data_IF_558732043747
#
_entry.id   IF_558732043747
#
_cell.length_a   1.000
_cell.length_b   1.000
_cell.length_c   1.000
_cell.angle_alpha   90.00
_cell.angle_beta   90.00
_cell.angle_gamma   90.00
#
_symmetry.space_group_name_H-M   'P 1'
#
loop_
_entity.id
_entity.type
_entity.pdbx_description
1 polymer ?
#
# COMPACT_ATOMS: atom_id res chain seq x y z
N UNK A 1 17.26 -87.61 -3.96
CA UNK A 1 16.55 -86.70 -3.54
C UNK A 1 16.87 -85.89 -2.38
N UNK A 2 16.81 -84.44 -2.78
CA UNK A 2 17.08 -83.37 -2.10
C UNK A 2 16.46 -83.44 -0.91
N UNK A 3 17.06 -83.09 0.14
CA UNK A 3 16.64 -82.81 1.61
C UNK A 3 15.97 -82.19 1.51
N UNK A 4 14.22 -82.28 2.06
CA UNK A 4 13.10 -81.27 2.71
C UNK A 4 13.38 -80.57 3.61
N UNK A 5 13.86 -78.74 3.14
CA UNK A 5 14.17 -77.82 4.79
C UNK A 5 12.62 -78.04 5.32
N UNK A 6 12.62 -78.23 6.64
CA UNK A 6 11.64 -78.05 7.61
C UNK A 6 11.36 -76.43 7.85
N UNK A 7 10.79 -75.75 7.64
CA UNK A 7 10.40 -74.74 8.09
C UNK A 7 9.86 -74.36 9.28
N UNK A 8 10.60 -74.46 10.08
CA UNK A 8 10.32 -74.47 11.68
C UNK A 8 9.79 -72.99 11.76
N UNK A 9 8.45 -73.05 12.23
CA UNK A 9 7.72 -72.05 12.73
C UNK A 9 7.65 -72.09 14.00
N UNK A 10 8.73 -70.84 14.21
CA UNK A 10 8.80 -70.42 15.48
C UNK A 10 7.06 -69.86 16.42
N UNK A 11 7.03 -70.43 17.27
CA UNK A 11 5.94 -69.93 17.87
C UNK A 11 6.48 -68.98 19.04
N UNK A 12 5.45 -68.10 18.43
CA UNK A 12 5.87 -66.88 19.65
C UNK A 12 4.95 -67.37 20.63
N UNK A 13 5.38 -66.89 21.85
CA UNK A 13 4.95 -66.62 23.37
C UNK A 13 3.91 -66.08 23.20
N UNK A 14 2.99 -66.81 24.19
CA UNK A 14 1.56 -65.75 24.51
C UNK A 14 2.30 -64.59 24.86
N UNK A 15 2.82 -64.37 25.78
CA UNK A 15 3.22 -63.20 26.60
C UNK A 15 3.93 -62.25 25.41
N UNK A 16 4.51 -62.32 24.52
CA UNK A 16 5.47 -61.66 23.52
C UNK A 16 4.45 -61.10 22.38
N UNK A 17 3.18 -62.08 22.24
CA UNK A 17 1.72 -61.68 21.22
C UNK A 17 1.67 -60.66 22.04
N UNK A 18 1.21 -60.66 23.47
CA UNK A 18 0.17 -59.64 23.92
C UNK A 18 0.91 -58.42 24.21
N UNK A 19 2.31 -58.44 24.34
CA UNK A 19 2.90 -56.95 24.74
C UNK A 19 3.00 -56.54 22.76
N UNK A 20 3.08 -57.20 22.08
CA UNK A 20 3.74 -56.52 20.64
C UNK A 20 2.09 -55.82 20.42
N UNK A 21 0.92 -56.61 20.48
CA UNK A 21 -0.18 -56.07 20.25
C UNK A 21 -0.62 -54.91 21.46
N UNK A 22 -0.11 -54.56 22.30
CA UNK A 22 -0.27 -53.89 23.45
C UNK A 22 0.65 -52.27 23.27
N UNK A 23 2.05 -52.67 22.70
CA UNK A 23 2.73 -51.38 22.04
C UNK A 23 2.06 -50.83 20.73
N UNK A 24 1.91 -52.01 19.71
CA UNK A 24 1.07 -51.51 18.87
C UNK A 24 -0.01 -50.45 18.73
N UNK A 25 -0.78 -50.72 20.03
CA UNK A 25 -2.08 -49.90 20.00
C UNK A 25 -1.55 -48.25 21.22
N UNK A 26 -0.85 -48.79 21.53
CA UNK A 26 -0.08 -47.14 22.07
C UNK A 26 0.55 -46.34 21.13
N UNK A 27 1.35 -47.03 20.13
CA UNK A 27 1.63 -46.84 18.64
C UNK A 27 0.92 -45.58 18.16
N UNK A 28 -0.29 -46.50 17.62
CA UNK A 28 -1.26 -45.80 16.75
C UNK A 28 -2.27 -45.10 17.29
N UNK A 29 -2.38 -44.49 18.91
CA UNK A 29 -2.91 -44.04 19.44
C UNK A 29 -1.95 -42.52 19.21
N UNK A 30 -0.82 -42.61 19.65
CA UNK A 30 0.19 -41.46 19.86
C UNK A 30 0.08 -40.96 18.44
N UNK A 31 0.06 -41.90 17.39
CA UNK A 31 0.24 -41.09 15.92
C UNK A 31 -0.78 -40.25 15.49
N UNK A 32 -1.92 -40.69 15.66
CA UNK A 32 -3.67 -40.36 16.02
C UNK A 32 -3.52 -39.05 16.43
N UNK A 33 -3.04 -39.13 17.55
CA UNK A 33 -3.02 -37.27 18.44
C UNK A 33 -1.85 -36.90 17.70
N UNK A 34 -0.83 -37.30 18.05
CA UNK A 34 0.34 -36.04 17.23
C UNK A 34 -0.15 -35.50 15.55
N UNK A 35 -0.80 -36.40 15.02
CA UNK A 35 -1.40 -36.09 13.70
C UNK A 35 -2.41 -35.00 13.67
N UNK A 36 -3.46 -35.26 14.73
CA UNK A 36 -4.66 -34.26 14.94
C UNK A 36 -3.79 -33.23 15.62
N UNK A 37 -3.25 -33.08 16.65
CA UNK A 37 -2.54 -31.75 17.00
C UNK A 37 -1.63 -31.02 15.85
N UNK A 38 -0.93 -31.58 15.31
CA UNK A 38 -0.21 -31.11 14.13
C UNK A 38 -1.29 -30.29 12.94
N UNK A 39 -2.57 -31.05 12.61
CA UNK A 39 -3.30 -30.48 11.67
C UNK A 39 -4.16 -29.29 12.31
N UNK A 40 -5.06 -29.13 13.29
CA UNK A 40 -5.40 -28.06 14.57
C UNK A 40 -4.30 -27.25 14.49
N UNK A 41 -2.65 -27.52 14.48
CA UNK A 41 -2.00 -26.48 15.04
C UNK A 41 -1.74 -25.08 13.76
N UNK A 42 -1.52 -26.35 12.74
CA UNK A 42 -1.19 -25.85 11.48
C UNK A 42 -2.59 -24.68 10.61
N UNK A 43 -3.56 -25.10 11.30
CA UNK A 43 -5.00 -24.30 10.63
C UNK A 43 -5.18 -22.89 11.64
N UNK A 44 -4.71 -23.33 13.03
CA UNK A 44 -5.14 -22.20 13.76
C UNK A 44 -3.84 -20.88 13.53
N UNK A 45 -2.45 -21.32 13.05
CA UNK A 45 -1.45 -20.79 12.68
C UNK A 45 -1.68 -19.93 11.53
N UNK A 46 -2.16 -20.75 10.11
CA UNK A 46 -2.68 -20.31 8.74
C UNK A 46 -3.63 -18.79 9.28
N UNK A 47 -4.86 -19.13 9.90
CA UNK A 47 -6.09 -18.25 10.11
C UNK A 47 -5.51 -17.37 11.16
N UNK A 48 -4.31 -17.16 11.71
CA UNK A 48 -3.60 -16.51 12.56
C UNK A 48 -3.01 -14.94 11.72
N UNK A 49 -2.26 -15.61 11.16
CA UNK A 49 -1.02 -15.53 9.40
C UNK A 49 -1.97 -14.42 8.54
N UNK A 50 -3.05 -15.23 8.40
CA UNK A 50 -4.29 -14.31 7.63
C UNK A 50 -5.22 -13.38 8.14
N UNK A 51 -5.29 -13.33 9.06
CA UNK A 51 -5.83 -12.33 10.25
C UNK A 51 -5.24 -11.14 10.34
N UNK A 52 -3.71 -11.71 11.00
CA UNK A 52 -2.39 -10.21 10.67
C UNK A 52 -2.54 -9.47 9.70
N UNK A 53 -1.99 -10.61 8.58
CA UNK A 53 -1.59 -9.89 7.29
C UNK A 53 -2.92 -8.62 6.73
N UNK A 54 -4.14 -9.33 7.02
CA UNK A 54 -5.08 -8.56 6.62
C UNK A 54 -5.38 -7.03 7.33
N UNK A 55 -5.41 -7.02 9.02
CA UNK A 55 -5.45 -6.04 9.78
C UNK A 55 -3.99 -5.38 9.15
N UNK A 56 -2.41 -5.79 8.98
CA UNK A 56 -1.65 -5.07 8.75
C UNK A 56 -1.96 -4.58 7.40
N UNK A 57 -2.34 -4.57 6.87
CA UNK A 57 -2.87 -4.32 5.45
C UNK A 57 -3.84 -2.81 5.21
N UNK A 58 -4.83 -3.27 6.22
CA UNK A 58 -5.51 -1.95 6.23
C UNK A 58 -5.41 -0.71 7.68
N UNK A 59 -4.27 -1.18 8.17
CA UNK A 59 -3.76 -0.28 9.17
C UNK A 59 -2.33 0.38 8.11
N UNK A 60 -1.80 -0.07 7.20
CA UNK A 60 -1.44 0.20 6.22
C UNK A 60 -2.05 1.20 5.08
N UNK A 61 -3.05 0.91 4.96
CA UNK A 61 -3.97 1.10 3.96
C UNK A 61 -4.22 3.26 4.59
N UNK A 62 -4.77 3.06 5.72
CA UNK A 62 -5.17 4.09 6.77
C UNK A 62 -4.55 4.98 6.85
N UNK A 63 -2.90 4.88 7.50
CA UNK A 63 -1.39 5.30 7.43
C UNK A 63 -1.54 6.02 6.29
N UNK A 64 -1.86 5.27 4.93
CA UNK A 64 -1.25 5.92 3.44
C UNK A 64 -2.48 7.43 3.14
N UNK A 65 -3.95 6.26 3.61
CA UNK A 65 -5.06 7.45 2.87
C UNK A 65 -4.59 8.85 3.99
N UNK A 66 -4.79 8.82 5.34
CA UNK A 66 -4.27 10.00 6.59
C UNK A 66 -3.14 10.65 5.80
N UNK A 67 -1.99 10.24 5.72
CA UNK A 67 -1.13 11.33 4.69
C UNK A 67 -1.51 11.77 3.58
N UNK A 68 -1.84 11.17 2.67
CA UNK A 68 -2.30 12.03 1.39
C UNK A 68 -3.44 12.97 2.08
N UNK A 69 -4.09 12.59 2.82
CA UNK A 69 -5.28 13.96 3.24
C UNK A 69 -4.66 15.41 3.93
N UNK A 70 -3.23 14.67 4.93
CA UNK A 70 -2.79 15.64 4.94
C UNK A 70 -1.86 16.66 3.99
N UNK A 71 -1.95 16.53 2.89
CA UNK A 71 -1.63 17.60 2.11
C UNK A 71 -2.73 18.34 1.59
N UNK A 72 -3.88 18.21 1.64
CA UNK A 72 -4.84 19.15 1.19
C UNK A 72 -4.54 20.57 2.33
N UNK A 73 -4.70 20.30 3.48
CA UNK A 73 -4.41 21.63 4.28
C UNK A 73 -3.47 22.76 4.35
N UNK A 74 -2.67 21.73 3.66
CA UNK A 74 -1.10 22.30 3.15
C UNK A 74 -1.00 22.91 2.03
N UNK A 75 -1.89 22.53 0.73
CA UNK A 75 -2.12 23.15 -0.41
C UNK A 75 -2.97 24.20 -0.32
N UNK A 76 -4.07 23.89 0.20
CA UNK A 76 -5.27 25.09 0.32
C UNK A 76 -4.48 25.85 1.21
N UNK A 77 -4.34 25.83 2.11
CA UNK A 77 -2.85 27.20 3.10
C UNK A 77 -2.22 28.20 1.98
N UNK A 78 -1.58 27.23 0.79
CA UNK A 78 -0.85 27.93 -0.24
C UNK A 78 -1.69 28.72 -0.97
N UNK A 79 -3.11 27.74 -1.63
CA UNK A 79 -3.72 28.76 -2.42
C UNK A 79 -4.47 29.29 -1.90
N UNK A 80 -4.64 29.86 -0.58
CA UNK A 80 -5.19 31.13 0.25
C UNK A 80 -3.93 32.31 0.08
N UNK A 81 -2.73 32.03 -0.40
CA UNK A 81 -1.93 33.44 0.07
C UNK A 81 -2.64 34.38 -0.84
N UNK A 82 -2.11 35.07 -0.46
CA UNK A 82 -2.37 36.47 -1.34
C UNK A 82 -2.18 36.64 -2.82
N UNK A 83 -0.72 36.80 -3.35
CA UNK A 83 -0.15 36.58 -4.06
C UNK A 83 -0.36 35.54 -5.05
N UNK A 84 -0.89 34.58 -4.69
CA UNK A 84 -1.83 33.55 -5.23
C UNK A 84 -3.20 33.74 -6.01
N UNK A 85 -3.87 34.56 -5.03
CA UNK A 85 -5.24 35.18 -5.12
C UNK A 85 -5.32 36.41 -5.89
N UNK A 86 -4.12 36.82 -6.30
CA UNK A 86 -4.09 38.51 -6.78
C UNK A 86 -4.06 37.80 -8.97
N UNK A 87 -5.20 38.10 -9.17
CA UNK A 87 -4.46 38.47 -10.57
C UNK A 87 -3.78 39.09 -11.60
N UNK A 88 -3.41 40.13 -11.01
CA UNK A 88 -2.43 40.69 -10.87
C UNK A 88 -0.92 39.96 -10.75
N UNK A 89 -0.81 39.51 -9.77
CA UNK A 89 0.09 39.16 -10.05
C UNK A 89 1.14 38.71 -10.91
N UNK A 90 2.83 38.87 -10.76
CA UNK A 90 2.92 37.98 -12.14
C UNK A 90 3.03 36.34 -11.88
N UNK A 91 3.29 35.65 -12.97
CA UNK A 91 3.30 34.43 -12.91
C UNK A 91 4.72 34.02 -12.29
N UNK A 92 5.64 34.37 -12.48
CA UNK A 92 7.10 34.25 -12.60
C UNK A 92 7.23 34.65 -10.54
N UNK A 93 6.19 35.66 -10.38
CA UNK A 93 6.15 35.64 -8.44
C UNK A 93 5.65 34.62 -7.93
N UNK A 94 4.21 34.46 -8.73
CA UNK A 94 3.62 33.08 -8.27
C UNK A 94 4.43 31.83 -8.07
N UNK A 95 5.18 31.98 -9.05
CA UNK A 95 6.13 30.37 -9.35
C UNK A 95 7.65 30.65 -8.30
N UNK A 96 7.82 31.47 -7.95
CA UNK A 96 9.06 31.51 -6.76
C UNK A 96 8.28 31.59 -5.77
N UNK A 97 6.99 31.96 -5.25
CA UNK A 97 6.39 31.59 -3.84
C UNK A 97 6.48 30.27 -4.06
N UNK A 98 6.02 29.53 -4.43
CA UNK A 98 5.71 28.09 -3.94
C UNK A 98 6.80 27.23 -4.63
N UNK A 99 7.85 27.57 -5.60
CA UNK A 99 9.00 27.11 -4.99
C UNK A 99 9.71 27.04 -3.30
N UNK A 100 9.27 28.11 -2.87
CA UNK A 100 10.35 28.50 -1.54
C UNK A 100 9.17 28.06 -0.74
N UNK A 101 7.66 27.30 -0.48
CA UNK A 101 7.14 26.60 0.03
C UNK A 101 7.23 24.82 -0.27
N UNK A 102 7.95 24.41 -1.51
CA UNK A 102 7.65 23.60 -1.80
C UNK A 102 9.14 22.78 -0.85
N UNK A 103 9.90 23.46 -0.78
CA UNK A 103 10.96 23.01 0.13
C UNK A 103 10.68 22.54 1.28
N UNK A 104 9.73 23.10 2.00
CA UNK A 104 9.74 23.35 3.26
C UNK A 104 8.72 21.41 3.96
N UNK A 105 8.36 20.65 2.30
CA UNK A 105 7.94 19.65 2.52
C UNK A 105 8.73 18.62 2.25
N UNK A 106 9.70 17.70 2.31
CA UNK A 106 10.26 16.92 1.62
C UNK A 106 9.57 16.15 0.81
N UNK A 107 8.41 15.61 1.09
CA UNK A 107 7.52 14.73 -0.04
C UNK A 107 6.88 15.30 -0.85
N UNK A 108 6.70 16.44 -1.13
CA UNK A 108 6.28 17.13 -2.51
C UNK A 108 8.26 17.27 -3.50
N UNK A 109 7.60 16.66 -4.82
CA UNK A 109 8.57 16.60 -5.70
C UNK A 109 8.76 17.71 -6.85
N UNK A 110 7.64 18.47 -6.62
CA UNK A 110 7.60 19.37 -7.17
C UNK A 110 5.78 20.09 -7.46
N UNK A 111 6.17 21.80 -6.99
CA UNK A 111 4.69 21.88 -6.91
C UNK A 111 4.29 23.35 -8.08
N UNK A 112 3.14 22.97 -8.70
CA UNK A 112 2.95 24.31 -10.06
C UNK A 112 1.74 24.99 -9.62
N UNK A 113 1.50 25.73 -10.23
CA UNK A 113 0.36 26.89 -10.07
C UNK A 113 0.04 27.15 -11.73
N UNK A 114 -1.24 26.36 -12.02
CA UNK A 114 -1.72 26.76 -13.45
C UNK A 114 -2.73 28.18 -13.58
N UNK A 115 -2.76 29.11 -14.79
CA UNK A 115 -3.99 29.73 -14.90
C UNK A 115 -4.68 29.27 -15.23
N UNK A 116 -6.01 29.78 -15.65
CA UNK A 116 -7.55 29.29 -15.65
C UNK A 116 -7.69 28.85 -17.24
N UNK A 117 -6.74 28.98 -17.84
CA UNK A 117 -6.62 27.78 -19.00
C UNK A 117 -5.16 26.73 -19.05
N UNK A 118 -5.27 26.58 -18.32
CA UNK A 118 -4.29 25.65 -17.74
C UNK A 118 -2.61 25.58 -17.75
N UNK A 119 -2.01 26.74 -18.48
CA UNK A 119 -1.19 27.10 -18.37
C UNK A 119 0.05 27.05 -17.12
N UNK A 120 1.07 26.57 -17.04
CA UNK A 120 1.68 26.07 -15.93
C UNK A 120 3.11 26.74 -16.40
N UNK A 121 3.39 27.98 -16.29
CA UNK A 121 4.49 28.41 -16.17
C UNK A 121 5.90 27.77 -15.71
N UNK A 122 6.99 26.96 -16.24
CA UNK A 122 8.07 26.39 -15.26
C UNK A 122 8.89 26.92 -15.48
N UNK A 123 10.38 26.76 -14.69
CA UNK A 123 11.19 27.35 -14.03
C UNK A 123 12.69 27.66 -14.98
N UNK A 124 12.47 26.99 -16.04
CA UNK A 124 13.25 27.91 -17.00
C UNK A 124 12.40 28.71 -18.34
N UNK A 125 11.32 29.12 -18.25
CA UNK A 125 10.55 30.00 -18.87
C UNK A 125 9.63 29.32 -19.96
N UNK A 126 9.64 28.07 -20.00
CA UNK A 126 8.75 27.42 -20.71
C UNK A 126 7.27 27.49 -20.06
N UNK A 127 6.10 26.91 -21.21
CA UNK A 127 4.92 26.82 -20.64
C UNK A 127 4.23 25.50 -21.12
N UNK A 128 3.84 25.06 -19.92
CA UNK A 128 3.26 23.50 -20.21
C UNK A 128 1.88 23.85 -19.75
N UNK A 129 0.80 23.21 -20.68
CA UNK A 129 -0.38 23.46 -20.73
C UNK A 129 -0.76 21.77 -20.14
N UNK A 130 -1.63 22.02 -19.28
CA UNK A 130 -2.38 21.37 -18.24
C UNK A 130 -3.80 21.24 -17.89
N UNK A 131 -4.43 21.40 -19.44
CA UNK A 131 -6.10 21.79 -19.45
C UNK A 131 -6.49 20.35 -19.21
N UNK A 132 -5.83 19.04 -20.21
CA UNK A 132 -6.62 17.87 -20.30
C UNK A 132 -6.41 16.88 -19.29
N UNK A 133 -5.81 17.52 -17.90
CA UNK A 133 -4.94 16.56 -17.42
C UNK A 133 -6.19 16.89 -16.12
N UNK A 134 -6.74 14.71 -15.42
CA UNK A 134 -7.71 15.18 -14.48
C UNK A 134 -7.67 16.13 -13.29
N UNK A 135 -6.23 16.49 -12.52
CA UNK A 135 -5.99 17.22 -11.34
C UNK A 135 -6.66 18.58 -12.04
N UNK A 136 -5.93 19.48 -13.02
CA UNK A 136 -6.66 20.23 -13.54
C UNK A 136 -8.23 20.56 -13.83
N UNK A 137 -8.82 19.69 -14.69
CA UNK A 137 -10.52 19.57 -14.59
C UNK A 137 -10.82 19.85 -13.35
N UNK A 138 -10.00 19.22 -11.97
CA UNK A 138 -11.52 18.76 -11.18
C UNK A 138 -10.78 20.15 -10.13
N UNK A 139 -9.80 21.06 -10.40
CA UNK A 139 -9.43 22.29 -9.93
C UNK A 139 -9.89 23.20 -9.93
N UNK A 140 -10.30 23.19 -11.90
CA UNK A 140 -11.35 24.11 -12.43
C UNK A 140 -12.81 23.96 -11.80
N UNK A 141 -13.02 22.87 -11.25
CA UNK A 141 -14.32 22.65 -11.08
C UNK A 141 -14.56 22.78 -9.65
N UNK A 142 -13.88 23.19 -8.81
CA UNK A 142 -13.79 23.39 -7.71
C UNK A 142 -13.44 22.87 -6.68
N UNK A 143 -13.17 21.33 -6.78
CA UNK A 143 -13.02 20.31 -6.43
C UNK A 143 -11.35 19.72 -5.71
N UNK A 144 -10.70 19.58 -4.79
CA UNK A 144 -9.81 18.83 -4.39
C UNK A 144 -9.62 17.58 -5.38
N UNK A 145 -8.76 16.91 -5.56
CA UNK A 145 -8.23 16.18 -6.20
C UNK A 145 -7.02 15.40 -6.01
N UNK A 146 -6.53 13.83 -5.98
CA UNK A 146 -5.73 13.63 -5.93
C UNK A 146 -6.15 12.12 -7.17
N UNK A 147 -4.77 11.43 -7.82
CA UNK A 147 -4.58 10.85 -8.28
C UNK A 147 -4.46 9.11 -8.21
N UNK A 148 -4.79 8.04 -8.67
CA UNK A 148 -3.88 6.84 -7.93
C UNK A 148 -2.81 7.09 -8.56
N UNK A 149 -1.91 6.38 -7.71
CA UNK A 149 -0.46 6.47 -7.69
C UNK A 149 0.00 5.93 -9.01
N UNK A 150 0.80 6.30 -9.85
CA UNK A 150 1.46 5.94 -10.88
C UNK A 150 3.19 6.34 -11.46
N UNK A 151 3.44 5.70 -12.45
CA UNK A 151 5.44 6.18 -12.36
C UNK A 151 5.32 7.03 -13.73
N UNK A 152 5.57 8.11 -13.26
CA UNK A 152 6.01 9.52 -13.95
C UNK A 152 7.26 8.84 -14.76
N UNK A 153 7.04 9.11 -16.38
CA UNK A 153 8.19 8.96 -17.14
C UNK A 153 9.13 9.61 -17.10
N UNK A 154 8.97 10.82 -16.85
CA UNK A 154 10.04 12.21 -16.97
C UNK A 154 11.19 11.79 -15.55
N UNK A 155 10.95 11.47 -15.01
CA UNK A 155 11.66 11.07 -13.53
C UNK A 155 11.63 10.05 -12.85
N UNK A 156 11.18 9.12 -13.78
CA UNK A 156 10.80 7.55 -13.40
C UNK A 156 10.69 7.44 -11.80
N UNK A 157 10.13 8.18 -11.05
CA UNK A 157 9.55 7.96 -9.85
C UNK A 157 8.17 7.56 -9.72
N UNK A 158 7.44 6.91 -8.68
CA UNK A 158 6.32 6.73 -8.41
C UNK A 158 5.82 7.83 -7.59
N UNK A 159 4.56 8.35 -8.30
CA UNK A 159 4.15 9.81 -7.72
C UNK A 159 2.89 10.01 -7.76
N UNK A 160 2.04 10.76 -7.08
CA UNK A 160 1.00 11.09 -6.92
C UNK A 160 0.20 12.79 -6.85
N UNK A 161 -0.18 12.70 -7.75
CA UNK A 161 -0.93 14.27 -8.44
C UNK A 161 -1.78 14.39 -7.58
N UNK A 162 -1.52 16.13 -6.57
CA UNK A 162 -2.60 16.39 -5.95
C UNK A 162 -2.89 17.66 -6.28
N UNK A 163 -4.34 18.29 -6.24
CA UNK A 163 -4.66 19.55 -6.59
C UNK A 163 -5.85 20.21 -6.02
N UNK A 164 -5.56 21.48 -5.85
CA UNK A 164 -6.42 22.53 -5.11
C UNK A 164 -6.70 23.65 -6.22
N UNK A 165 -8.28 23.78 -5.71
CA UNK A 165 -8.78 25.59 -6.48
C UNK A 165 -7.85 26.37 -5.87
N UNK A 166 -7.72 27.58 -6.94
CA UNK A 166 -7.11 29.10 -5.75
C UNK A 166 -8.65 29.85 -6.69
N UNK A 167 -9.01 30.06 -5.77
CA UNK A 167 -10.15 31.29 -6.08
C UNK A 167 -9.36 32.96 -5.85
N UNK A 168 -9.93 33.94 -6.42
CA UNK A 168 -9.55 34.90 -6.54
C UNK A 168 -10.08 35.62 -5.23
N UNK A 169 -9.96 36.78 -5.34
CA UNK A 169 -10.47 37.57 -4.12
C UNK A 169 -11.86 38.04 -3.74
N UNK A 170 -12.36 37.91 -5.08
CA UNK A 170 -13.54 37.59 -5.27
C UNK A 170 -14.55 36.39 -4.93
N UNK A 171 -13.57 35.14 -4.82
CA UNK A 171 -14.09 33.85 -4.50
C UNK A 171 -14.71 33.36 -5.95
N UNK A 172 -13.78 33.83 -7.22
CA UNK A 172 -14.57 33.49 -8.43
C UNK A 172 -13.35 32.43 -8.96
#
# INVERSE_FOLDING_TARGET
PPPKSSLTRKRFSIRLKLLLVFCSLIIVTVFMLGFLALNVAKRAVQEKIEIHLKDKASDTAEIIDSRIKSFWPFLEGIARMPILRDKEASAIAKGALIKEEAKFNSAINSLWVSDAKGNVRVLDGSIVNVADYPSFKASIAGKNFFSEPYTDPSINKFIIDVSVPIYDNENQ
#
